data_IF_720170611128
#
_entry.id   IF_720170611128
#
_cell.length_a   1.000
_cell.length_b   1.000
_cell.length_c   1.000
_cell.angle_alpha   90.00
_cell.angle_beta   90.00
_cell.angle_gamma   90.00
#
_symmetry.space_group_name_H-M   'P 1'
#
loop_
_entity.id
_entity.type
_entity.pdbx_description
1 polymer ?
#
# COMPACT_ATOMS: atom_id res chain seq x y z
N UNK A 1 1.61 70.22 -2.13
CA UNK A 1 2.51 69.42 -0.94
C UNK A 1 1.73 69.43 -0.19
N UNK A 2 1.20 68.23 0.84
CA UNK A 2 2.19 66.91 0.75
C UNK A 2 1.16 65.99 0.66
N UNK A 3 1.06 64.69 0.27
CA UNK A 3 0.91 63.31 0.04
C UNK A 3 1.18 62.52 1.37
N UNK A 4 0.93 62.40 2.40
CA UNK A 4 1.47 61.98 3.76
C UNK A 4 0.57 60.56 3.73
N UNK A 5 0.97 59.05 3.05
CA UNK A 5 0.59 57.96 3.45
C UNK A 5 1.39 57.70 4.97
N UNK A 6 0.37 57.63 5.91
CA UNK A 6 0.64 56.98 7.04
C UNK A 6 0.50 55.50 6.47
N UNK A 7 0.94 54.39 5.91
CA UNK A 7 1.03 52.88 5.93
C UNK A 7 1.55 52.58 7.01
N UNK A 8 1.17 52.23 8.05
CA UNK A 8 1.56 51.86 9.29
C UNK A 8 2.40 50.55 8.98
N UNK A 9 3.55 50.73 9.10
CA UNK A 9 4.72 49.70 9.05
C UNK A 9 4.47 48.27 10.13
N UNK A 10 3.53 48.60 10.64
CA UNK A 10 2.77 47.55 11.70
C UNK A 10 2.33 46.46 10.79
N UNK A 11 0.99 46.87 10.12
CA UNK A 11 0.30 46.01 8.73
C UNK A 11 1.31 45.08 8.26
N UNK A 12 2.66 45.98 7.64
CA UNK A 12 3.46 45.34 6.61
C UNK A 12 4.11 43.99 7.58
N UNK A 13 4.76 44.09 8.99
CA UNK A 13 5.39 43.27 9.47
C UNK A 13 4.79 42.19 10.01
N UNK A 14 3.11 42.46 10.11
CA UNK A 14 2.46 41.49 10.46
C UNK A 14 2.06 40.71 9.39
N UNK A 15 1.74 40.90 7.57
CA UNK A 15 1.71 40.39 6.59
C UNK A 15 2.87 39.40 6.60
N UNK A 16 3.89 39.83 7.03
CA UNK A 16 5.72 39.43 6.37
C UNK A 16 5.90 38.58 7.61
N UNK A 17 5.47 38.36 8.57
CA UNK A 17 5.27 37.07 9.64
C UNK A 17 4.50 35.62 9.64
N UNK A 18 3.14 36.26 9.16
CA UNK A 18 1.78 35.32 9.25
C UNK A 18 2.34 34.24 7.32
N UNK A 19 2.53 35.20 6.42
CA UNK A 19 3.18 34.35 5.39
C UNK A 19 4.18 33.61 5.46
N UNK A 20 5.63 34.17 5.96
CA UNK A 20 6.72 33.08 5.82
C UNK A 20 6.65 32.29 7.11
N UNK A 21 5.70 31.95 8.58
CA UNK A 21 5.48 31.03 8.89
C UNK A 21 4.86 30.15 8.30
N UNK A 22 5.63 29.91 7.64
CA UNK A 22 4.80 28.64 6.27
C UNK A 22 5.38 27.09 7.54
N UNK A 23 4.49 27.02 8.37
CA UNK A 23 4.61 25.50 9.67
C UNK A 23 3.97 24.56 8.79
N UNK A 24 5.03 23.64 8.66
CA UNK A 24 4.36 22.22 8.06
C UNK A 24 2.83 21.23 8.96
N UNK A 25 1.82 22.05 7.71
CA UNK A 25 0.80 21.36 8.30
C UNK A 25 1.02 19.50 9.07
N UNK A 26 1.72 19.25 8.19
CA UNK A 26 1.77 17.54 8.21
C UNK A 26 3.25 16.91 8.19
N UNK A 27 3.97 16.40 9.20
CA UNK A 27 5.22 15.57 8.21
C UNK A 27 5.10 14.86 7.19
N UNK A 28 6.09 14.89 6.21
CA UNK A 28 6.69 13.28 5.44
C UNK A 28 6.24 11.80 6.58
N UNK A 29 6.96 11.82 7.95
CA UNK A 29 6.53 10.73 8.96
C UNK A 29 4.83 10.78 9.10
N UNK A 30 4.42 11.80 9.44
CA UNK A 30 3.34 11.73 9.78
C UNK A 30 1.80 11.38 8.45
N UNK A 31 2.30 11.62 7.75
CA UNK A 31 1.67 11.86 6.07
C UNK A 31 1.27 10.13 5.70
N UNK A 32 3.24 9.57 5.64
CA UNK A 32 3.08 8.04 4.82
C UNK A 32 2.23 7.20 6.26
N UNK A 33 2.09 7.61 7.20
CA UNK A 33 1.75 6.88 8.52
C UNK A 33 0.58 6.47 8.16
N UNK A 34 0.04 8.14 8.20
CA UNK A 34 -1.54 8.36 8.32
C UNK A 34 -1.93 7.76 6.86
N UNK A 35 -1.87 8.06 6.13
CA UNK A 35 -2.09 7.65 4.31
C UNK A 35 -1.76 5.64 4.21
N UNK A 36 -0.88 5.18 4.92
CA UNK A 36 -0.93 4.13 4.86
C UNK A 36 -1.97 3.26 5.95
N UNK A 37 -2.46 3.68 6.72
CA UNK A 37 -3.31 3.43 7.83
C UNK A 37 -4.80 3.65 7.41
N UNK A 38 -4.68 4.94 6.27
CA UNK A 38 -5.98 5.06 5.80
C UNK A 38 -6.49 4.35 4.73
N UNK A 39 -5.19 3.58 3.76
CA UNK A 39 -5.47 2.60 2.65
C UNK A 39 -5.84 1.38 3.51
N UNK A 40 -4.96 0.64 4.46
CA UNK A 40 -5.25 0.06 4.94
C UNK A 40 -6.89 -0.57 5.59
N UNK A 41 -7.18 0.34 6.51
CA UNK A 41 -8.49 0.43 6.74
C UNK A 41 -9.64 0.20 5.71
N UNK A 42 -10.18 1.46 4.71
CA UNK A 42 -11.09 1.94 4.17
C UNK A 42 -10.45 0.93 2.53
N UNK A 43 -9.30 0.65 2.24
CA UNK A 43 -9.60 -0.35 0.84
C UNK A 43 -8.99 -1.95 1.76
N UNK A 44 -8.20 -2.47 2.18
CA UNK A 44 -7.78 -3.53 2.02
C UNK A 44 -8.42 -4.09 2.98
N UNK A 45 -9.21 -4.14 4.16
CA UNK A 45 -9.42 -4.79 5.27
C UNK A 45 -11.40 -5.13 4.64
N UNK A 46 -12.29 -3.99 3.90
CA UNK A 46 -13.04 -4.51 2.91
C UNK A 46 -13.15 -5.38 2.29
N UNK A 47 -12.12 -5.72 1.63
CA UNK A 47 -11.63 -6.61 0.88
C UNK A 47 -10.98 -8.16 1.50
N UNK A 48 -11.15 -8.27 2.55
CA UNK A 48 -10.24 -9.10 3.09
C UNK A 48 -11.08 -10.08 3.23
N UNK A 49 -12.51 -10.14 3.87
CA UNK A 49 -13.37 -10.99 4.33
C UNK A 49 -14.06 -11.41 3.02
N UNK A 50 -14.42 -10.89 1.51
CA UNK A 50 -15.04 -11.10 0.52
C UNK A 50 -13.69 -12.08 -0.60
N UNK A 51 -12.90 -11.32 -0.27
CA UNK A 51 -11.73 -11.49 -2.19
C UNK A 51 -10.32 -12.00 -1.30
N UNK A 52 -10.65 -13.07 -0.90
CA UNK A 52 -9.15 -13.47 0.17
C UNK A 52 -7.92 -13.23 -0.70
N UNK A 53 -7.85 -13.97 -2.14
CA UNK A 53 -6.58 -13.86 -2.77
C UNK A 53 -6.48 -12.35 -3.71
N UNK A 54 -7.76 -11.50 -3.59
CA UNK A 54 -7.14 -10.05 -4.30
C UNK A 54 -6.79 -9.43 -3.31
N UNK A 55 -7.19 -9.29 -2.09
CA UNK A 55 -6.37 -8.63 -0.73
C UNK A 55 -5.29 -9.35 -0.83
N UNK A 56 -5.04 -10.27 -0.74
CA UNK A 56 -3.41 -10.96 -0.24
C UNK A 56 -2.67 -9.88 -1.70
N UNK A 57 -2.83 -9.52 -2.90
CA UNK A 57 -2.05 -9.18 -3.93
C UNK A 57 -1.66 -7.86 -3.61
N UNK A 58 -3.20 -6.67 -3.12
CA UNK A 58 -3.54 -5.61 -3.64
C UNK A 58 -2.70 -5.11 -1.83
N UNK A 59 -2.75 -5.76 -0.94
CA UNK A 59 -1.70 -5.37 0.27
C UNK A 59 -0.48 -5.94 0.06
N UNK A 60 0.22 -6.48 -0.97
CA UNK A 60 1.51 -6.66 -1.21
C UNK A 60 1.78 -6.05 -2.16
N UNK A 61 1.12 -5.13 -3.18
CA UNK A 61 1.78 -4.00 -4.15
C UNK A 61 1.46 -2.69 -3.24
N UNK A 62 0.34 -2.46 -2.01
CA UNK A 62 0.26 -0.76 -1.40
C UNK A 62 1.35 -1.33 -0.24
N UNK A 63 1.86 -2.11 0.55
CA UNK A 63 3.14 -2.15 0.86
C UNK A 63 4.20 -2.19 0.45
N UNK A 64 4.37 -2.71 -0.96
CA UNK A 64 5.85 -2.48 -2.30
C UNK A 64 5.69 -1.08 -1.91
N UNK A 65 4.41 -0.52 -2.30
CA UNK A 65 4.51 0.72 -3.10
C UNK A 65 5.42 2.09 -1.84
N UNK A 66 4.82 1.51 -0.49
CA UNK A 66 4.93 2.38 0.52
C UNK A 66 6.30 2.40 0.76
N UNK A 67 6.56 1.31 1.39
CA UNK A 67 7.99 0.98 1.12
C UNK A 67 9.46 1.18 0.21
N UNK A 68 8.91 1.24 -1.50
CA UNK A 68 9.36 2.08 -1.97
C UNK A 68 9.95 3.32 -1.73
N UNK A 69 11.14 3.36 -1.92
CA UNK A 69 12.21 5.03 -2.13
C UNK A 69 11.16 6.02 -3.23
N UNK A 70 10.98 7.24 -2.60
CA UNK A 70 10.68 8.47 -3.27
C UNK A 70 9.26 8.99 -2.96
N UNK A 71 8.73 9.61 -3.78
CA UNK A 71 7.55 10.22 -3.43
C UNK A 71 5.83 9.45 -3.60
N UNK A 72 5.16 9.64 -2.94
CA UNK A 72 3.49 9.40 -2.47
C UNK A 72 3.00 10.03 -3.81
N UNK A 73 2.04 9.45 -4.15
CA UNK A 73 1.33 10.73 -5.12
C UNK A 73 -0.19 9.63 -4.88
N UNK A 74 -1.12 10.39 -4.64
CA UNK A 74 -2.41 9.99 -4.93
C UNK A 74 -3.33 9.28 -6.05
N UNK A 75 -2.70 9.98 -6.85
CA UNK A 75 -3.28 10.28 -8.35
C UNK A 75 -2.49 8.76 -8.51
N UNK A 76 -1.22 8.71 -8.79
CA UNK A 76 -0.06 7.23 -8.94
C UNK A 76 -0.64 6.52 -8.15
N UNK A 77 -1.04 6.12 -7.09
CA UNK A 77 -1.27 5.02 -5.94
C UNK A 77 -2.98 4.70 -6.76
N UNK A 78 -3.81 5.80 -6.99
CA UNK A 78 -5.16 5.14 -7.69
C UNK A 78 -5.08 4.49 -8.59
N UNK A 79 -4.50 5.54 -10.05
CA UNK A 79 -4.26 5.00 -11.14
C UNK A 79 -3.43 4.25 -12.04
N UNK A 80 -2.47 3.72 -11.00
CA UNK A 80 -0.82 2.73 -11.46
C UNK A 80 -1.55 1.69 -10.27
N UNK A 81 -1.08 1.78 -9.22
CA UNK A 81 -1.11 0.93 -8.10
C UNK A 81 -2.15 0.01 -8.16
N UNK A 82 -2.95 0.81 -7.62
CA UNK A 82 -4.75 -0.08 -7.38
C UNK A 82 -5.34 -0.45 -8.52
N UNK A 83 -5.26 0.37 -9.98
CA UNK A 83 -6.19 1.05 -10.84
C UNK A 83 -5.54 -0.05 -12.04
N UNK A 84 -4.69 -0.32 -11.99
CA UNK A 84 -4.29 -1.29 -13.41
C UNK A 84 -4.50 -2.99 -12.63
N UNK A 85 -5.02 -3.38 -10.94
CA UNK A 85 -4.92 -4.76 -10.76
C UNK A 85 -5.94 -5.53 -11.97
N UNK A 86 -5.63 -6.60 -11.98
CA UNK A 86 -6.63 -7.54 -12.56
C UNK A 86 -7.71 -8.29 -11.36
N UNK A 87 -8.74 -7.82 -10.80
CA UNK A 87 -9.31 -9.01 -10.21
C UNK A 87 -9.39 -10.36 -10.30
N UNK A 88 -9.38 -11.42 -9.72
CA UNK A 88 -9.59 -12.73 -9.46
C UNK A 88 -11.08 -12.89 -9.52
N UNK A 89 -11.18 -12.35 -8.26
CA UNK A 89 -13.16 -11.93 -8.11
C UNK A 89 -13.59 -10.90 -8.99
N UNK A 90 -14.10 -11.21 -10.40
CA UNK A 90 -14.95 -10.49 -10.75
C UNK A 90 -16.09 -9.63 -10.43
N UNK A 91 -16.39 -9.80 -9.48
CA UNK A 91 -17.34 -8.98 -8.17
C UNK A 91 -16.57 -7.58 -7.76
N UNK A 92 -15.29 -7.89 -7.69
CA UNK A 92 -13.97 -6.89 -6.83
C UNK A 92 -14.39 -5.56 -8.03
N UNK A 93 -15.15 -4.25 -7.58
CA UNK A 93 -14.95 -3.47 -8.61
C UNK A 93 -13.69 -2.54 -7.90
N UNK A 94 -12.99 -2.35 -8.88
CA UNK A 94 -11.57 -1.87 -9.02
C UNK A 94 -11.62 -0.47 -9.21
N UNK A 95 -12.50 0.32 -9.72
CA UNK A 95 -13.18 1.68 -10.15
C UNK A 95 -13.57 1.96 -8.84
N UNK A 96 -14.32 1.65 -7.93
CA UNK A 96 -14.76 2.05 -7.04
C UNK A 96 -13.51 2.19 -5.50
N UNK A 97 -12.70 0.86 -5.69
CA UNK A 97 -11.48 0.95 -5.08
C UNK A 97 -10.70 2.25 -5.71
N UNK A 98 -10.53 3.00 -7.11
CA UNK A 98 -9.48 3.96 -7.15
C UNK A 98 -11.13 5.30 -6.71
N UNK A 99 -11.87 5.19 -7.01
CA UNK A 99 -12.90 6.49 -6.00
C UNK A 99 -12.31 6.49 -5.17
N UNK A 100 -12.51 5.49 -4.04
CA UNK A 100 -11.98 5.65 -2.66
C UNK A 100 -10.65 6.15 -2.72
N UNK A 101 -9.59 5.51 -3.08
CA UNK A 101 -8.23 6.47 -3.00
C UNK A 101 -8.41 7.68 -3.30
N UNK A 102 -8.84 8.32 -4.07
CA UNK A 102 -9.01 9.82 -4.87
C UNK A 102 -9.52 10.44 -3.42
N UNK A 103 -10.62 9.83 -2.55
CA UNK A 103 -10.83 10.34 -1.36
C UNK A 103 -10.37 10.05 -0.03
N UNK A 104 -9.35 9.59 0.65
CA UNK A 104 -8.89 9.58 1.57
C UNK A 104 -7.26 10.78 1.76
N UNK A 105 -7.02 11.55 1.32
CA UNK A 105 -6.35 12.75 1.70
C UNK A 105 -7.00 13.69 2.49
N UNK A 106 -8.33 13.95 1.76
CA UNK A 106 -9.96 14.67 2.48
C UNK A 106 -10.21 14.18 3.55
N UNK A 107 -10.51 12.88 3.32
CA UNK A 107 -10.88 11.83 4.85
C UNK A 107 -10.31 11.83 5.62
N UNK A 108 -9.00 11.53 5.64
CA UNK A 108 -7.94 11.40 6.74
C UNK A 108 -6.99 12.83 7.15
N UNK A 109 -6.78 13.73 6.46
CA UNK A 109 -6.29 14.44 6.39
C UNK A 109 -4.93 14.72 6.25
N UNK A 110 -4.43 14.35 5.09
CA UNK A 110 -2.93 14.03 4.63
C UNK A 110 -2.67 14.39 3.54
N UNK A 111 -1.65 14.69 2.72
CA UNK A 111 -1.14 15.49 1.52
C UNK A 111 -1.24 14.81 0.56
N UNK A 112 -1.63 15.11 -0.57
CA UNK A 112 -2.07 14.65 -1.75
C UNK A 112 -0.37 14.00 -2.57
N UNK A 113 0.45 14.54 -2.14
CA UNK A 113 1.53 14.50 -2.58
C UNK A 113 3.13 14.30 -1.35
N UNK A 114 3.92 13.62 -0.75
CA UNK A 114 4.33 13.65 0.46
C UNK A 114 5.81 12.81 -0.22
N UNK A 115 6.86 12.66 0.49
CA UNK A 115 7.87 11.58 0.15
C UNK A 115 7.73 10.77 1.75
N UNK A 116 7.36 9.58 1.02
CA UNK A 116 7.65 8.62 1.49
C UNK A 116 8.86 8.10 2.38
N UNK A 117 8.52 7.51 3.47
CA UNK A 117 8.90 6.93 4.76
C UNK A 117 8.42 5.89 5.10
N UNK A 118 9.40 4.90 4.54
CA UNK A 118 9.69 3.22 4.21
C UNK A 118 9.86 2.96 5.78
N UNK A 119 10.73 3.34 6.53
CA UNK A 119 10.98 3.13 8.21
C UNK A 119 9.74 3.45 9.24
N UNK A 120 8.82 3.82 8.75
CA UNK A 120 7.63 3.91 9.79
C UNK A 120 6.33 2.76 9.14
N UNK A 121 6.64 2.35 7.60
CA UNK A 121 5.57 1.26 7.50
C UNK A 121 6.14 -0.34 8.17
N UNK A 122 5.79 0.19 9.56
CA UNK A 122 6.03 -1.71 10.42
C UNK A 122 5.53 -2.52 10.25
N UNK A 123 4.16 -2.79 9.19
CA UNK A 123 3.30 -3.73 8.83
C UNK A 123 4.27 -5.33 8.64
N UNK A 124 4.22 -6.20 9.07
CA UNK A 124 4.67 -7.51 8.85
C UNK A 124 3.31 -8.16 8.59
N UNK A 125 4.10 -9.01 7.14
CA UNK A 125 3.11 -10.18 7.03
C UNK A 125 2.84 -11.15 8.04
N UNK A 126 2.05 -10.91 8.90
CA UNK A 126 1.57 -12.40 9.95
C UNK A 126 0.40 -13.27 9.31
N UNK A 127 0.40 -12.91 8.07
CA UNK A 127 -1.28 -13.78 7.65
C UNK A 127 -0.05 -15.16 7.29
N UNK A 128 -0.26 -16.12 8.03
CA UNK A 128 -0.35 -17.68 7.57
C UNK A 128 -1.49 -18.16 6.79
N UNK A 129 -0.96 -19.02 5.41
CA UNK A 129 -2.01 -19.13 4.69
C UNK A 129 -1.97 -21.00 5.18
N UNK A 130 -2.79 -21.10 5.96
CA UNK A 130 -3.16 -22.63 6.43
C UNK A 130 -3.24 -23.52 5.40
N UNK A 131 -2.41 -24.33 4.86
CA UNK A 131 -2.41 -25.69 3.64
C UNK A 131 -3.08 -26.28 4.20
N UNK A 132 -2.69 -27.07 4.81
CA UNK A 132 -3.03 -28.79 5.81
C UNK A 132 -3.61 -28.39 7.27
N UNK A 133 -4.13 -29.26 8.10
CA UNK A 133 -4.32 -29.36 9.23
C UNK A 133 -3.06 -28.93 10.18
N UNK A 134 -1.73 -29.76 8.97
CA UNK A 134 0.03 -29.68 9.67
C UNK A 134 0.59 -28.68 9.04
N UNK A 135 0.49 -28.16 8.23
CA UNK A 135 1.24 -27.21 7.53
C UNK A 135 0.68 -26.03 7.17
N UNK A 136 1.43 -25.27 7.48
CA UNK A 136 1.23 -23.53 7.05
C UNK A 136 2.24 -22.84 6.05
N UNK A 137 1.64 -21.75 5.36
CA UNK A 137 2.89 -20.50 4.71
C UNK A 137 3.04 -19.91 5.51
N UNK A 138 4.21 -19.30 5.84
CA UNK A 138 4.41 -17.69 6.18
C UNK A 138 4.82 -17.34 5.40
N UNK A 139 4.23 -16.22 5.12
CA UNK A 139 5.24 -14.93 3.85
C UNK A 139 5.86 -14.36 4.89
N UNK A 140 7.28 -13.65 5.11
CA UNK A 140 7.91 -13.26 6.19
C UNK A 140 7.59 -11.72 5.72
N UNK A 141 7.86 -11.59 4.26
CA UNK A 141 7.54 -9.85 4.08
C UNK A 141 6.97 -9.58 2.54
N UNK A 142 7.14 -8.96 1.76
CA UNK A 142 6.60 -8.29 0.48
C UNK A 142 7.07 -9.13 -0.45
N UNK A 143 6.54 -9.99 -1.58
CA UNK A 143 7.12 -10.59 -2.54
C UNK A 143 6.69 -9.91 -3.39
N UNK A 144 7.99 -9.39 -4.61
CA UNK A 144 8.03 -9.00 -5.45
C UNK A 144 6.83 -9.73 -6.51
N UNK A 145 6.17 -9.85 -7.50
CA UNK A 145 5.73 -10.15 -8.07
C UNK A 145 5.10 -11.72 -7.79
N UNK A 146 4.55 -11.52 -6.53
CA UNK A 146 3.81 -12.90 -6.10
C UNK A 146 3.43 -14.11 -6.60
N UNK A 147 2.65 -13.65 -8.24
CA UNK A 147 1.29 -14.35 -8.74
C UNK A 147 2.74 -14.87 -9.69
N UNK A 148 3.73 -14.52 -9.62
CA UNK A 148 4.87 -15.37 -10.61
C UNK A 148 5.53 -16.33 -9.46
N UNK A 149 5.95 -16.05 -8.16
CA UNK A 149 6.05 -17.06 -7.29
C UNK A 149 5.23 -17.93 -6.66
N UNK A 150 4.25 -17.70 -6.34
CA UNK A 150 3.15 -18.72 -5.47
C UNK A 150 2.17 -19.11 -6.81
N UNK A 151 1.62 -20.01 -7.12
CA UNK A 151 0.62 -20.75 -8.18
C UNK A 151 -0.14 -21.76 -7.33
N UNK A 152 -1.31 -21.71 -7.55
CA UNK A 152 -2.21 -22.76 -7.42
C UNK A 152 -2.74 -23.29 -8.79
N UNK A 153 -3.11 -24.79 -8.58
CA UNK A 153 -3.34 -25.52 -9.91
C UNK A 153 -4.48 -26.83 -9.74
N UNK A 154 -4.23 -27.70 -10.25
CA UNK A 154 -5.31 -28.94 -10.54
C UNK A 154 -3.97 -29.91 -11.32
N UNK A 155 -3.51 -31.15 -10.71
CA UNK A 155 -2.70 -31.83 -11.19
C UNK A 155 -3.72 -33.18 -12.09
N UNK A 156 -2.79 -34.06 -12.83
CA UNK A 156 -3.44 -34.51 -13.77
C UNK A 156 -4.29 -35.94 -12.99
N UNK A 157 -4.29 -35.73 -11.40
CA UNK A 157 -4.98 -36.83 -10.34
C UNK A 157 -6.01 -36.06 -10.46
N UNK A 158 -6.49 -34.88 -10.86
CA UNK A 158 -7.77 -33.55 -9.59
C UNK A 158 -7.08 -33.36 -8.13
N UNK A 159 -5.50 -33.31 -7.79
CA UNK A 159 -5.06 -33.06 -6.68
C UNK A 159 -4.90 -31.63 -6.79
N UNK A 160 -5.76 -30.47 -6.15
CA UNK A 160 -4.96 -29.04 -5.59
C UNK A 160 -4.22 -29.37 -5.15
N UNK A 161 -3.41 -28.38 -5.11
CA UNK A 161 -1.63 -27.85 -5.15
C UNK A 161 -1.50 -26.56 -4.92
N UNK A 162 -0.52 -25.92 -3.96
CA UNK A 162 0.40 -25.00 -4.31
C UNK A 162 1.49 -25.24 -4.95
N UNK A 163 1.70 -24.54 -5.67
CA UNK A 163 3.31 -24.55 -6.35
C UNK A 163 3.89 -23.07 -5.98
N UNK A 164 5.40 -23.38 -5.26
CA UNK A 164 5.94 -22.01 -4.86
C UNK A 164 7.45 -22.36 -5.49
N UNK A 165 7.90 -21.42 -6.29
CA UNK A 165 9.06 -21.35 -7.51
C UNK A 165 10.28 -21.05 -6.52
N UNK A 166 10.99 -21.71 -6.24
CA UNK A 166 11.97 -21.23 -5.04
C UNK A 166 13.34 -22.68 -5.41
N UNK A 167 14.38 -22.31 -5.54
CA UNK A 167 15.52 -22.93 -5.46
C UNK A 167 15.99 -24.31 -4.57
N UNK A 168 15.51 -23.37 -2.87
CA UNK A 168 15.78 -23.77 -2.30
C UNK A 168 14.70 -25.49 -1.66
N UNK A 169 13.79 -24.65 -1.50
CA UNK A 169 12.84 -25.71 -1.75
C UNK A 169 12.41 -26.92 -2.58
N UNK A 170 12.69 -26.63 -3.68
CA UNK A 170 13.43 -27.57 -5.01
C UNK A 170 14.21 -28.51 -4.63
N UNK A 171 15.47 -28.27 -4.13
CA UNK A 171 16.54 -29.02 -3.34
C UNK A 171 16.15 -29.75 -3.07
N UNK A 172 15.45 -29.20 -1.29
CA UNK A 172 15.30 -29.83 0.09
C UNK A 172 13.66 -31.05 -0.57
N UNK A 173 13.19 -30.75 -1.79
CA UNK A 173 12.13 -31.28 -2.30
C UNK A 173 12.76 -33.02 -2.72
N UNK A 174 13.37 -32.36 -3.87
CA UNK A 174 14.46 -33.73 -4.66
C UNK A 174 15.05 -34.48 -3.74
N UNK A 175 15.79 -34.41 -2.44
CA UNK A 175 15.94 -35.20 -1.49
C UNK A 175 15.24 -36.06 -1.17
N UNK A 176 14.03 -35.74 -0.81
CA UNK A 176 12.60 -36.24 -0.69
C UNK A 176 12.23 -37.35 -1.77
N UNK A 177 12.92 -37.60 -2.73
CA UNK A 177 12.26 -38.80 -3.93
C UNK A 177 13.41 -39.49 -3.80
N UNK A 178 13.39 -40.71 -2.56
CA UNK A 178 13.32 -41.75 -2.39
C UNK A 178 14.11 -42.91 -4.11
N UNK A 179 15.33 -42.70 -4.33
CA UNK A 179 15.48 -43.77 -5.44
C UNK A 179 14.48 -45.07 -6.04
#
# INVERSE_FOLDING_TARGET
>A
MSHDENSSSSDAAYWYRDFLDLQELTSDEKNSTTSFKAVKKDLLEPIKKKHKQDYMLLRNRTIAYFRSEGEFDVEHFANVIIGSYVPYDQTLDINDLKAKCLKLPEKYNFDKKFTKKPEVIKDKFKDSIILTQDLELKIKQDIQDIDKVIVGGIDQGDKKYIKIYSEEGYNYASELKRP
#
